data_IF_678817498052
#
_entry.id   IF_678817498052
#
_cell.length_a   1.000
_cell.length_b   1.000
_cell.length_c   1.000
_cell.angle_alpha   90.00
_cell.angle_beta   90.00
_cell.angle_gamma   90.00
#
_symmetry.space_group_name_H-M   'P 1'
#
loop_
_entity.id
_entity.type
_entity.pdbx_description
1 polymer ?
#
# COMPACT_ATOMS: atom_id res chain seq x y z
N UNK A 1 -17.40 1.07 -10.93
CA UNK A 1 -16.73 0.48 -12.09
C UNK A 1 -15.03 0.26 -11.42
N UNK A 2 -14.71 1.06 -10.52
CA UNK A 2 -13.54 1.40 -9.37
C UNK A 2 -13.28 -0.20 -9.17
N UNK A 3 -13.87 -1.05 -8.50
CA UNK A 3 -13.21 -2.44 -7.90
C UNK A 3 -12.66 -3.07 -9.44
N UNK A 4 -13.71 -3.47 -10.20
CA UNK A 4 -13.04 -3.70 -11.60
C UNK A 4 -12.26 -3.67 -11.99
N UNK A 5 -12.03 -2.55 -12.36
CA UNK A 5 -10.55 -1.88 -12.93
C UNK A 5 -9.42 -2.23 -11.84
N UNK A 6 -9.75 -1.98 -10.78
CA UNK A 6 -8.33 -2.38 -9.44
C UNK A 6 -8.26 -3.76 -9.80
N UNK A 7 -9.32 -4.92 -9.87
CA UNK A 7 -9.05 -6.22 -10.11
C UNK A 7 -8.15 -6.02 -11.51
N UNK A 8 -8.55 -5.66 -12.76
CA UNK A 8 -7.50 -6.03 -13.60
C UNK A 8 -5.96 -5.31 -13.24
N UNK A 9 -5.87 -4.05 -12.65
CA UNK A 9 -4.83 -3.50 -12.08
C UNK A 9 -4.05 -4.63 -11.55
N UNK A 10 -4.65 -5.29 -10.32
CA UNK A 10 -4.17 -6.61 -9.05
C UNK A 10 -3.48 -7.91 -10.21
N UNK A 11 -4.32 -8.42 -11.41
CA UNK A 11 -4.21 -9.14 -12.42
C UNK A 11 -2.67 -9.37 -12.83
N UNK A 12 -2.78 -7.47 -13.59
CA UNK A 12 -1.19 -7.27 -14.12
C UNK A 12 -0.27 -7.23 -13.60
N UNK A 13 -0.31 -6.79 -11.71
CA UNK A 13 0.88 -6.89 -10.99
C UNK A 13 1.48 -8.63 -10.56
N UNK A 14 0.33 -8.90 -10.68
CA UNK A 14 0.69 -10.59 -10.12
C UNK A 14 1.48 -11.27 -11.29
N UNK A 15 0.90 -10.80 -12.53
CA UNK A 15 1.54 -11.22 -13.85
C UNK A 15 3.28 -10.62 -13.58
N UNK A 16 3.10 -9.23 -13.58
CA UNK A 16 4.83 -8.94 -13.50
C UNK A 16 5.39 -9.21 -12.35
N UNK A 17 4.93 -9.57 -10.77
CA UNK A 17 5.82 -9.82 -9.63
C UNK A 17 6.49 -10.93 -9.97
N UNK A 18 6.98 -12.23 -10.32
CA UNK A 18 8.09 -12.84 -10.42
C UNK A 18 9.30 -12.90 -11.53
N UNK A 19 8.98 -11.85 -12.50
CA UNK A 19 10.01 -11.01 -13.56
C UNK A 19 10.37 -9.97 -12.65
N UNK A 20 9.64 -9.06 -12.11
CA UNK A 20 10.11 -7.98 -11.75
C UNK A 20 10.95 -8.39 -10.19
N UNK A 21 10.87 -9.21 -9.67
CA UNK A 21 11.68 -9.79 -8.50
C UNK A 21 13.16 -9.76 -8.80
N UNK A 22 13.66 -10.31 -10.10
CA UNK A 22 14.84 -10.16 -11.09
C UNK A 22 15.27 -8.77 -11.05
N UNK A 23 16.32 -8.35 -11.11
CA UNK A 23 17.20 -7.38 -11.60
C UNK A 23 17.13 -7.52 -13.21
N UNK A 24 17.39 -8.68 -13.78
CA UNK A 24 17.28 -8.18 -15.47
C UNK A 24 15.92 -8.86 -15.81
N UNK A 25 15.86 -7.62 -16.87
CA UNK A 25 14.33 -7.75 -17.43
C UNK A 25 14.54 -8.20 -19.13
N UNK A 26 13.93 -9.26 -19.52
CA UNK A 26 14.39 -9.39 -21.17
C UNK A 26 12.80 -8.34 -21.83
N UNK A 27 13.91 -7.80 -22.78
CA UNK A 27 13.32 -6.75 -23.46
C UNK A 27 11.60 -6.98 -23.93
N UNK A 28 10.69 -7.65 -23.55
CA UNK A 28 9.08 -7.75 -23.92
C UNK A 28 8.57 -7.48 -22.54
N UNK A 29 8.90 -7.76 -21.22
CA UNK A 29 9.01 -7.98 -19.91
C UNK A 29 9.05 -6.03 -19.62
N UNK A 30 10.57 -5.67 -20.27
CA UNK A 30 11.06 -4.47 -19.73
C UNK A 30 9.72 -3.29 -20.56
N UNK A 31 9.43 -3.57 -21.81
CA UNK A 31 8.63 -2.94 -22.52
C UNK A 31 7.04 -3.20 -21.90
N UNK A 32 6.61 -3.61 -20.91
CA UNK A 32 5.35 -3.75 -20.58
C UNK A 32 5.37 -3.18 -19.26
N UNK A 33 6.71 -3.54 -18.34
CA UNK A 33 6.89 -2.65 -16.61
C UNK A 33 6.81 -0.70 -17.62
N UNK A 34 7.42 -0.73 -18.84
CA UNK A 34 6.73 1.23 -19.00
C UNK A 34 6.12 1.49 -19.48
N UNK A 35 5.13 0.58 -20.13
CA UNK A 35 3.53 0.71 -20.42
C UNK A 35 2.59 0.74 -18.97
N UNK A 36 3.31 0.01 -18.05
CA UNK A 36 2.55 0.02 -16.92
C UNK A 36 2.89 1.27 -15.91
N UNK A 37 4.11 1.50 -16.20
CA UNK A 37 4.46 3.01 -15.23
C UNK A 37 3.85 3.89 -16.27
N UNK A 38 3.71 4.23 -17.59
CA UNK A 38 2.92 5.15 -17.84
C UNK A 38 1.37 5.20 -17.33
N UNK A 39 0.22 3.89 -17.71
CA UNK A 39 -0.69 3.73 -17.25
C UNK A 39 -0.97 4.07 -15.43
N UNK A 40 0.07 3.67 -14.75
CA UNK A 40 0.39 4.12 -13.37
C UNK A 40 0.68 5.82 -13.31
N UNK A 41 0.71 6.89 -13.49
CA UNK A 41 1.19 7.68 -14.21
C UNK A 41 0.11 8.90 -14.49
N UNK A 42 -0.58 8.30 -15.30
CA UNK A 42 -1.60 8.64 -15.85
C UNK A 42 -3.13 8.56 -15.07
N UNK A 43 -3.50 7.70 -14.32
CA UNK A 43 -3.82 7.07 -12.94
C UNK A 43 -3.45 8.48 -11.70
N UNK A 44 -2.30 8.49 -11.50
CA UNK A 44 -1.83 9.46 -10.48
C UNK A 44 -2.32 10.84 -10.44
N UNK A 45 -2.33 11.00 -11.59
CA UNK A 45 -2.63 12.64 -12.24
C UNK A 45 -3.96 12.76 -12.27
N UNK A 46 -4.66 12.06 -13.24
CA UNK A 46 -6.16 12.21 -13.32
C UNK A 46 -7.34 11.79 -12.01
N UNK A 47 -6.67 10.27 -11.49
CA UNK A 47 -7.16 9.68 -10.85
C UNK A 47 -6.79 9.38 -9.21
N UNK A 48 -6.26 10.37 -8.81
CA UNK A 48 -4.89 9.87 -7.24
C UNK A 48 -6.21 9.63 -6.14
N UNK A 49 -7.30 9.55 -6.21
CA UNK A 49 -8.47 8.98 -5.14
C UNK A 49 -8.70 7.19 -5.29
N UNK A 50 -8.51 6.69 -6.60
CA UNK A 50 -8.07 6.06 -6.79
C UNK A 50 -7.36 5.06 -6.54
N UNK A 51 -6.00 5.59 -6.73
CA UNK A 51 -4.80 4.69 -6.41
C UNK A 51 -4.67 5.12 -5.09
N UNK A 52 -5.37 6.03 -4.49
CA UNK A 52 -5.33 6.36 -3.09
C UNK A 52 -5.90 5.06 -1.98
N UNK A 53 -7.46 4.83 -2.72
CA UNK A 53 -8.21 4.07 -2.45
C UNK A 53 -8.00 2.49 -2.03
N UNK A 54 -7.12 2.44 -3.13
CA UNK A 54 -6.78 0.67 -3.16
C UNK A 54 -5.39 0.77 -3.29
N UNK A 55 -4.89 1.57 -2.63
CA UNK A 55 -2.93 1.64 -2.17
C UNK A 55 -2.01 -0.03 -1.59
N UNK A 56 -3.26 -0.49 -0.54
CA UNK A 56 -2.48 -1.76 -0.35
C UNK A 56 -2.59 -2.62 -0.84
N UNK A 57 -3.81 -2.72 -1.50
CA UNK A 57 -4.42 -3.91 -2.64
C UNK A 57 -3.08 -4.14 -3.64
N UNK A 58 -2.71 -2.78 -4.21
CA UNK A 58 -1.44 -3.11 -5.31
C UNK A 58 -0.21 -3.59 -4.18
N UNK A 59 -0.18 -2.21 -3.06
CA UNK A 59 1.54 -3.05 -2.68
C UNK A 59 1.23 -4.10 -2.30
N UNK A 60 0.57 -4.82 -1.91
CA UNK A 60 0.68 -6.31 -1.40
C UNK A 60 0.85 -7.21 -2.70
N UNK A 61 0.47 -6.97 -4.01
CA UNK A 61 1.29 -7.45 -5.14
C UNK A 61 2.25 -6.54 -6.50
N UNK A 62 2.32 -5.62 -5.14
CA UNK A 62 3.94 -5.14 -6.34
C UNK A 62 5.15 -5.82 -5.11
N UNK A 63 6.00 -6.43 -6.05
CA UNK A 63 7.51 -6.60 -4.85
C UNK A 63 7.86 -5.65 -4.58
N UNK A 64 8.47 -5.91 -3.62
CA UNK A 64 9.46 -4.33 -2.34
C UNK A 64 10.46 -3.70 -3.45
N UNK A 65 11.13 -4.23 -4.42
CA UNK A 65 12.36 -3.64 -5.32
C UNK A 65 11.66 -2.65 -5.96
N UNK A 66 10.37 -2.96 -6.33
CA UNK A 66 9.96 -2.43 -7.66
C UNK A 66 9.49 -0.35 -6.73
N UNK A 67 10.09 -0.18 -6.15
CA UNK A 67 10.48 1.32 -5.72
C UNK A 67 9.48 2.04 -6.85
N UNK A 68 9.83 2.43 -8.05
CA UNK A 68 8.94 3.41 -9.12
C UNK A 68 8.13 3.36 -8.67
N UNK A 69 7.61 1.80 -9.26
CA UNK A 69 5.91 1.57 -9.15
C UNK A 69 5.20 1.86 -7.85
N UNK A 70 5.81 1.19 -6.31
CA UNK A 70 5.33 1.71 -5.22
C UNK A 70 4.97 2.80 -4.82
N UNK A 71 5.96 3.81 -5.27
CA UNK A 71 6.69 5.06 -5.63
C UNK A 71 5.29 6.20 -6.07
N UNK A 72 4.82 5.76 -7.25
CA UNK A 72 3.75 6.41 -7.64
C UNK A 72 2.05 5.88 -6.99
N UNK A 73 2.29 5.25 -6.95
CA UNK A 73 1.01 4.66 -5.58
C UNK A 73 0.56 5.53 -4.66
N UNK A 74 2.00 5.70 -3.68
CA UNK A 74 1.87 5.75 -2.55
C UNK A 74 1.88 7.03 -2.56
N UNK A 75 1.93 8.14 -3.47
CA UNK A 75 2.30 9.65 -3.73
C UNK A 75 0.83 10.03 -4.08
N UNK A 76 -0.02 9.02 -4.17
CA UNK A 76 -1.28 9.38 -4.65
C UNK A 76 -1.91 10.10 -3.43
N UNK A 77 -2.47 11.67 -3.31
CA UNK A 77 -3.32 11.81 -2.53
C UNK A 77 -4.64 12.81 -2.68
N UNK A 78 -5.63 12.47 -1.74
CA UNK A 78 -7.00 12.98 -2.22
C UNK A 78 -6.55 14.49 -2.86
N UNK A 79 -6.95 15.02 -3.82
CA UNK A 79 -6.70 16.75 -4.92
C UNK A 79 -7.48 17.79 -4.11
N UNK A 80 -8.03 17.15 -3.43
CA UNK A 80 -8.67 18.63 -1.82
C UNK A 80 -7.89 18.92 -0.88
N UNK A 81 -6.91 17.74 -0.77
CA UNK A 81 -5.69 17.85 0.33
C UNK A 81 -4.41 18.84 -0.37
N UNK A 82 -3.86 20.10 0.61
CA UNK A 82 -3.12 20.73 0.20
C UNK A 82 -2.03 20.06 1.50
N UNK A 83 -0.80 19.61 0.62
CA UNK A 83 0.53 18.82 1.85
C UNK A 83 1.06 20.22 2.06
N UNK A 84 1.77 20.06 3.33
CA UNK A 84 3.01 21.22 3.00
C UNK A 84 3.71 21.01 2.80
N UNK A 85 4.96 22.07 2.72
CA UNK A 85 6.01 21.76 2.07
C UNK A 85 6.89 20.59 3.13
N UNK A 86 7.85 20.08 2.92
CA UNK A 86 8.07 19.08 3.79
C UNK A 86 9.55 19.56 3.90
N UNK A 87 9.86 20.68 3.46
CA UNK A 87 11.45 21.87 3.86
C UNK A 87 10.79 22.75 4.49
N UNK A 88 9.88 23.01 5.09
CA UNK A 88 9.16 24.57 5.70
C UNK A 88 9.85 24.34 6.90
N UNK A 89 11.10 25.49 7.36
CA UNK A 89 11.76 25.51 8.63
C UNK A 89 10.26 25.47 9.82
N UNK A 90 10.71 24.74 11.09
CA UNK A 90 9.82 24.55 12.21
C UNK A 90 7.96 23.72 11.66
N UNK A 91 8.07 23.26 10.18
CA UNK A 91 6.82 22.54 9.64
C UNK A 91 6.40 21.95 11.22
N UNK A 92 5.20 22.70 12.14
CA UNK A 92 4.84 21.45 13.14
C UNK A 92 3.27 20.72 12.67
N UNK A 93 3.77 19.40 12.09
CA UNK A 93 3.08 18.06 11.88
C UNK A 93 2.02 18.01 12.73
N UNK A 94 2.53 17.96 14.03
CA UNK A 94 1.47 17.89 15.42
C UNK A 94 -0.23 18.83 15.44
N UNK A 95 0.16 19.57 14.39
CA UNK A 95 -0.47 21.04 14.72
C UNK A 95 -1.82 21.07 13.37
N UNK A 96 -1.47 19.95 12.23
CA UNK A 96 -2.15 19.41 10.85
C UNK A 96 -3.38 19.04 11.33
N UNK A 97 -4.12 19.03 11.21
CA UNK A 97 -5.86 18.72 11.25
C UNK A 97 -6.15 17.21 10.75
N UNK A 98 -4.68 17.24 9.60
CA UNK A 98 -4.98 15.91 8.92
C UNK A 98 -4.76 14.70 9.56
N UNK A 99 -3.90 14.81 10.54
CA UNK A 99 -3.50 13.69 11.16
C UNK A 99 -4.02 13.07 12.07
N UNK A 100 -4.81 13.69 12.25
CA UNK A 100 -6.70 12.51 13.22
C UNK A 100 -7.43 11.98 12.55
N UNK A 101 -7.40 12.38 10.83
CA UNK A 101 -8.53 11.67 10.13
C UNK A 101 -7.51 10.20 9.98
N UNK A 102 -8.14 9.45 9.90
CA UNK A 102 -7.91 7.92 8.77
C UNK A 102 -8.44 7.92 7.81
N UNK A 103 -6.74 7.13 6.99
CA UNK A 103 -6.96 7.47 5.38
C UNK A 103 -8.04 6.79 5.30
N UNK A 104 -8.46 7.04 3.68
CA UNK A 104 -9.46 5.97 3.28
C UNK A 104 -9.01 4.99 2.57
N UNK A 105 -9.17 4.12 2.94
CA UNK A 105 -8.65 2.82 2.11
C UNK A 105 -9.82 1.91 2.01
N UNK A 106 -10.29 0.88 0.86
CA UNK A 106 -11.17 0.04 0.65
C UNK A 106 -11.09 -1.29 1.11
N UNK A 107 -9.44 -1.55 1.68
CA UNK A 107 -9.20 -2.36 1.89
C UNK A 107 -9.93 -2.77 3.91
N UNK A 108 -10.59 -3.88 3.84
CA UNK A 108 -10.88 -4.30 5.75
C UNK A 108 -9.50 -4.95 6.21
N UNK A 109 -8.68 -4.65 6.88
CA UNK A 109 -7.55 -4.70 7.53
C UNK A 109 -8.04 -5.64 8.99
N UNK A 110 -9.31 -5.72 9.17
CA UNK A 110 -9.83 -6.69 10.58
C UNK A 110 -9.83 -8.07 9.61
N UNK A 111 -10.45 -7.87 8.47
CA UNK A 111 -10.62 -9.57 7.88
C UNK A 111 -9.29 -9.91 7.36
N UNK A 112 -7.74 -9.45 7.58
CA UNK A 112 -6.55 -9.41 6.63
C UNK A 112 -5.97 -10.76 8.01
N UNK A 113 -6.28 -11.08 8.96
CA UNK A 113 -6.00 -11.64 10.07
C UNK A 113 -7.47 -12.80 10.45
N UNK A 114 -7.40 -13.91 9.85
CA UNK A 114 -8.70 -14.85 10.10
C UNK A 114 -8.58 -14.90 11.40
N UNK A 115 -9.88 -15.44 11.41
CA UNK A 115 -10.33 -15.87 12.97
C UNK A 115 -10.03 -16.76 13.47
N UNK A 116 -9.01 -16.82 13.99
CA UNK A 116 -8.08 -17.63 14.20
C UNK A 116 -7.24 -17.53 16.01
N UNK A 117 -6.53 -18.63 16.89
CA UNK A 117 -5.56 -18.10 17.80
C UNK A 117 -5.05 -17.50 17.93
N UNK A 118 -4.68 -17.26 16.98
CA UNK A 118 -3.18 -16.15 16.32
C UNK A 118 -4.23 -14.50 17.23
N UNK A 119 -5.34 -14.40 15.94
CA UNK A 119 -5.87 -12.96 16.00
C UNK A 119 -6.51 -12.77 17.56
N UNK A 120 -7.27 -13.88 18.41
CA UNK A 120 -7.42 -13.93 19.87
C UNK A 120 -6.09 -13.71 20.85
N UNK A 121 -5.24 -14.00 20.63
CA UNK A 121 -3.93 -14.02 21.29
C UNK A 121 -3.22 -12.26 21.35
N UNK A 122 -3.70 -11.97 19.76
CA UNK A 122 -2.70 -10.35 19.86
C UNK A 122 -3.61 -9.61 20.22
N UNK A 123 -5.21 -9.85 20.33
CA UNK A 123 -5.83 -9.00 20.54
C UNK A 123 -6.25 -8.93 22.16
N UNK A 124 -5.68 -10.32 22.75
CA UNK A 124 -5.60 -10.50 24.24
C UNK A 124 -4.41 -9.68 24.86
N UNK A 125 -2.93 -9.45 24.12
CA UNK A 125 -1.52 -9.38 24.54
C UNK A 125 -1.68 -7.82 24.22
N UNK A 126 -2.60 -6.81 23.11
CA UNK A 126 -2.72 -5.67 22.85
C UNK A 126 -3.32 -5.22 24.19
N UNK A 127 -4.65 -5.66 24.70
CA UNK A 127 -5.66 -5.37 25.40
C UNK A 127 -4.46 -5.41 26.72
N UNK A 128 -3.94 -6.04 27.06
CA UNK A 128 -3.20 -7.01 28.69
C UNK A 128 -1.82 -6.62 28.54
N UNK A 129 -1.31 -6.74 27.51
CA UNK A 129 0.15 -6.13 27.60
C UNK A 129 0.83 -7.83 27.71
N UNK A 130 0.34 -8.63 28.07
CA UNK A 130 0.67 -10.22 28.45
C UNK A 130 0.03 -10.74 27.88
N UNK A 131 0.60 -12.72 27.75
CA UNK A 131 2.26 -12.79 28.26
C UNK A 131 2.96 -11.89 27.26
N UNK A 132 4.61 -11.82 27.57
CA UNK A 132 5.52 -11.37 27.15
C UNK A 132 6.30 -12.64 26.15
N UNK A 133 5.39 -13.98 26.70
CA UNK A 133 5.83 -15.08 25.67
C UNK A 133 4.88 -14.79 24.56
N UNK A 134 3.80 -13.77 24.04
CA UNK A 134 3.25 -13.82 22.83
C UNK A 134 4.49 -12.83 21.93
N UNK A 135 5.15 -12.32 22.39
CA UNK A 135 6.45 -11.65 21.33
C UNK A 135 7.30 -12.75 20.69
N UNK A 136 7.78 -13.39 21.54
CA UNK A 136 9.02 -14.50 20.80
C UNK A 136 8.13 -15.34 20.11
N UNK A 137 6.82 -15.78 20.39
CA UNK A 137 5.93 -16.91 19.31
C UNK A 137 5.33 -16.15 18.39
N UNK A 138 5.34 -14.24 18.20
CA UNK A 138 4.90 -14.12 17.04
C UNK A 138 5.75 -14.39 15.77
N UNK A 139 7.09 -14.68 15.64
CA UNK A 139 7.88 -14.97 14.66
C UNK A 139 7.51 -16.48 13.92
N UNK A 140 6.95 -17.10 15.17
CA UNK A 140 6.79 -18.84 14.56
C UNK A 140 5.05 -19.01 14.21
N UNK A 141 4.28 -18.32 14.42
CA UNK A 141 2.71 -18.22 13.96
C UNK A 141 2.59 -17.44 12.41
#
# INVERSE_FOLDING_TARGET
GWGMYSTLLIDLFKFLDPYLRNTELAPPVMMLYKGTLKVLLVLLHDFPEFLCDYHYGFCDEIPPNCIQMRNLILSAFPRNMRLPDPFTPNLKVDLLPEITVPPRAVINYAALIPNSQFKKDLDAYLKARAPVTFLSELRSN
#
